data_IF_598122159175
#
_entry.id   IF_598122159175
#
_cell.length_a   1.000
_cell.length_b   1.000
_cell.length_c   1.000
_cell.angle_alpha   90.00
_cell.angle_beta   90.00
_cell.angle_gamma   90.00
#
_symmetry.space_group_name_H-M   'P 1'
#
loop_
_entity.id
_entity.type
_entity.pdbx_description
1 polymer ?
#
# COMPACT_ATOMS: atom_id res chain seq x y z
N UNK A 1 -12.24 -11.16 -5.91
CA UNK A 1 -10.84 -10.09 -6.06
C UNK A 1 -10.68 -9.52 -4.54
N UNK A 2 -10.51 -10.25 -3.45
CA UNK A 2 -11.05 -9.79 -2.42
C UNK A 2 -9.67 -9.73 -1.12
N UNK A 3 -8.61 -8.56 -1.79
CA UNK A 3 -7.33 -8.16 -1.05
C UNK A 3 -6.77 -6.89 -1.10
N UNK A 4 -5.50 -6.56 -0.02
CA UNK A 4 -5.22 -5.49 -0.24
C UNK A 4 -5.09 -4.73 -1.72
N UNK A 5 -4.85 -5.33 -3.12
CA UNK A 5 -5.18 -5.30 -4.40
C UNK A 5 -6.12 -4.47 -4.47
N UNK A 6 -7.35 -4.94 -3.79
CA UNK A 6 -8.96 -4.73 -4.75
C UNK A 6 -8.74 -3.43 -3.67
N UNK A 7 -8.50 -3.50 -2.51
CA UNK A 7 -8.71 -2.12 -1.47
C UNK A 7 -8.14 -0.83 -2.19
N UNK A 8 -6.30 -1.50 -2.32
CA UNK A 8 -5.78 -0.11 -3.22
C UNK A 8 -6.95 0.54 -4.38
N UNK A 9 -7.28 0.03 -4.84
CA UNK A 9 -7.86 0.13 -6.06
C UNK A 9 -9.30 0.97 -6.01
N UNK A 10 -9.99 0.63 -4.76
CA UNK A 10 -10.97 1.00 -4.04
C UNK A 10 -10.99 2.78 -3.66
N UNK A 11 -9.85 2.72 -3.37
CA UNK A 11 -9.09 3.68 -2.97
C UNK A 11 -8.34 4.42 -3.91
N UNK A 12 -8.59 4.93 -4.95
CA UNK A 12 -8.03 5.30 -6.13
C UNK A 12 -6.73 5.50 -6.23
N UNK A 13 -5.87 4.19 -5.56
CA UNK A 13 -4.78 4.17 -5.99
C UNK A 13 -4.10 3.28 -6.90
N UNK A 14 -3.40 3.42 -7.60
CA UNK A 14 -2.61 2.40 -8.82
C UNK A 14 -2.35 0.88 -7.83
N UNK A 15 -2.66 0.14 -7.87
CA UNK A 15 -2.73 -1.22 -7.17
C UNK A 15 -1.29 -1.67 -7.51
N UNK A 16 -0.24 -1.57 -8.47
CA UNK A 16 0.91 -1.91 -8.96
C UNK A 16 2.21 -0.77 -8.26
N UNK A 17 1.42 0.79 -8.54
CA UNK A 17 2.24 1.88 -7.62
C UNK A 17 2.27 1.34 -6.06
N UNK A 18 1.41 1.15 -5.78
CA UNK A 18 1.16 0.27 -4.10
C UNK A 18 2.12 -0.49 -3.72
N UNK A 19 1.68 -1.91 -4.75
CA UNK A 19 2.75 -2.87 -4.46
C UNK A 19 3.97 -2.50 -4.53
N UNK A 20 4.75 -1.93 -5.55
CA UNK A 20 5.80 -1.66 -6.02
C UNK A 20 6.33 -1.08 -4.82
N UNK A 21 5.49 0.18 -3.63
CA UNK A 21 5.78 0.79 -2.41
C UNK A 21 6.25 0.15 -1.71
N UNK A 22 4.87 -0.79 -1.47
CA UNK A 22 5.12 -1.79 0.29
C UNK A 22 6.14 -2.64 -0.74
N UNK A 23 6.82 -3.42 -1.38
CA UNK A 23 7.69 -4.23 -1.73
C UNK A 23 8.94 -3.41 -1.53
N UNK A 24 9.52 -2.20 -2.01
CA UNK A 24 10.35 -1.44 -2.14
C UNK A 24 10.51 -1.26 -0.16
N UNK A 25 10.01 -0.87 0.62
CA UNK A 25 9.94 -0.31 1.80
C UNK A 25 9.77 -1.50 2.92
N UNK A 26 9.15 -2.77 2.58
CA UNK A 26 8.95 -3.77 3.55
C UNK A 26 9.88 -4.28 3.67
N UNK A 27 11.17 -4.46 3.23
CA UNK A 27 12.78 -4.75 3.41
C UNK A 27 12.98 -4.13 4.75
N UNK A 28 12.58 -2.90 4.80
CA UNK A 28 13.60 -1.82 5.68
C UNK A 28 12.78 -1.53 7.03
N UNK A 29 11.54 -2.10 6.57
CA UNK A 29 10.59 -1.50 7.52
C UNK A 29 10.27 -2.71 8.63
N UNK A 30 10.14 -2.32 9.94
CA UNK A 30 9.77 -3.62 11.22
C UNK A 30 8.46 -3.95 10.38
N UNK A 31 8.72 -5.33 11.04
CA UNK A 31 7.17 -6.38 10.60
C UNK A 31 5.94 -5.83 11.24
N UNK A 32 6.11 -5.26 12.58
CA UNK A 32 4.85 -4.72 13.30
C UNK A 32 4.45 -3.32 13.40
N UNK A 33 4.72 -2.70 12.32
CA UNK A 33 4.47 -1.91 11.30
C UNK A 33 4.20 -1.93 9.54
N UNK A 34 4.02 -3.07 9.15
CA UNK A 34 3.51 -3.43 8.25
C UNK A 34 1.81 -2.74 7.87
N UNK A 35 1.48 -2.54 8.80
CA UNK A 35 -0.40 -1.14 8.71
C UNK A 35 0.17 -0.37 8.19
N UNK A 36 1.37 0.31 8.00
CA UNK A 36 2.02 1.69 7.64
C UNK A 36 1.42 1.87 5.95
N UNK A 37 1.74 0.05 5.57
CA UNK A 37 1.27 0.28 4.12
C UNK A 37 0.28 -0.45 3.61
N UNK A 38 -0.49 -0.47 4.51
CA UNK A 38 -2.12 -0.83 4.38
C UNK A 38 -2.33 0.95 3.11
N UNK A 39 -3.75 0.24 2.66
CA UNK A 39 -3.66 1.13 0.94
C UNK A 39 -4.40 2.58 1.54
N UNK A 40 -5.23 2.34 2.94
CA UNK A 40 -5.71 3.36 2.97
C UNK A 40 -4.89 4.46 3.93
N UNK A 41 -3.59 4.32 4.32
CA UNK A 41 -2.47 4.99 4.52
C UNK A 41 -1.68 5.37 3.53
N UNK A 42 -1.32 4.51 2.51
CA UNK A 42 -0.63 4.62 1.47
C UNK A 42 -1.19 5.60 0.07
N UNK A 43 -2.12 5.76 0.61
CA UNK A 43 -3.48 6.93 -0.20
C UNK A 43 -3.06 8.17 -0.17
N UNK A 44 -2.83 8.40 1.16
CA UNK A 44 -2.51 9.99 1.88
C UNK A 44 -0.52 10.27 0.61
N UNK A 45 0.21 9.49 0.66
CA UNK A 45 1.40 9.36 0.18
C UNK A 45 1.54 9.14 -1.29
N UNK A 46 0.37 8.45 -1.93
CA UNK A 46 0.66 7.89 -3.19
C UNK A 46 -0.28 9.03 -4.05
N UNK A 47 -1.34 9.56 -3.62
CA UNK A 47 -2.53 10.17 -4.28
C UNK A 47 -1.89 11.48 -4.34
N UNK A 48 -0.43 11.37 -5.46
CA UNK A 48 -0.11 13.09 -5.89
C UNK A 48 -0.40 13.73 -6.96
#
# INVERSE_FOLDING_TARGET
MYGLIGTARLNGIDPEAWLRHVLTHIADHPVNRVDDFLPWNCAAKLAG
#
